data_IF_505623949094
#
_entry.id   IF_505623949094
#
_cell.length_a   1.000
_cell.length_b   1.000
_cell.length_c   1.000
_cell.angle_alpha   90.00
_cell.angle_beta   90.00
_cell.angle_gamma   90.00
#
_symmetry.space_group_name_H-M   'P 1'
#
loop_
_entity.id
_entity.type
_entity.pdbx_description
1 polymer ?
#
# COMPACT_ATOMS: atom_id res chain seq x y z
N UNK A 1 9.03 1.72 3.66
CA UNK A 1 9.63 0.67 4.71
C UNK A 1 10.32 1.03 6.04
N UNK A 2 10.08 0.40 7.13
CA UNK A 2 10.21 0.77 8.29
C UNK A 2 11.40 -0.60 8.85
N UNK A 3 11.89 -0.48 10.05
CA UNK A 3 12.57 -1.17 10.65
C UNK A 3 11.55 -1.18 11.85
N UNK A 4 12.08 -2.72 13.21
CA UNK A 4 11.40 -2.78 13.76
C UNK A 4 10.77 -1.66 15.21
N UNK A 5 12.28 -0.65 14.94
CA UNK A 5 11.54 0.30 15.71
C UNK A 5 10.65 1.57 15.36
N UNK A 6 10.48 0.75 14.12
CA UNK A 6 9.73 2.50 13.44
C UNK A 6 10.37 3.07 12.70
N UNK A 7 11.45 3.00 12.30
CA UNK A 7 12.74 4.28 12.02
C UNK A 7 12.43 4.12 10.39
N UNK A 8 12.29 5.28 9.20
CA UNK A 8 12.39 4.48 7.99
C UNK A 8 14.01 4.27 7.70
N UNK A 9 13.83 3.05 6.93
CA UNK A 9 14.92 2.77 6.27
C UNK A 9 15.45 3.24 5.65
N UNK A 10 15.06 4.20 4.28
CA UNK A 10 15.29 4.70 3.23
C UNK A 10 14.26 5.67 2.84
N UNK A 11 14.53 6.48 2.02
CA UNK A 11 13.57 7.17 1.37
C UNK A 11 12.63 6.94 0.60
N UNK A 12 11.82 7.18 0.55
CA UNK A 12 10.52 6.41 -0.60
C UNK A 12 10.76 6.15 -2.65
N UNK A 13 10.34 5.24 -2.95
CA UNK A 13 10.73 5.28 -4.41
C UNK A 13 8.94 5.52 -4.89
N UNK A 14 9.63 6.49 -5.66
CA UNK A 14 8.02 7.87 -5.94
C UNK A 14 7.48 6.78 -7.36
N UNK A 15 5.63 7.11 -7.59
CA UNK A 15 5.41 6.32 -8.32
C UNK A 15 5.77 6.40 -9.55
N UNK A 16 6.60 7.85 -10.23
CA UNK A 16 6.99 7.64 -11.68
C UNK A 16 8.15 7.46 -11.77
N UNK A 17 9.08 6.73 -10.64
CA UNK A 17 10.28 6.04 -11.08
C UNK A 17 10.21 4.77 -11.83
N UNK A 18 10.55 4.49 -12.51
CA UNK A 18 11.10 3.65 -13.72
C UNK A 18 11.87 2.71 -13.49
N UNK A 19 12.89 2.60 -12.06
CA UNK A 19 13.53 1.72 -11.77
C UNK A 19 13.83 0.46 -12.05
N UNK A 20 12.60 -0.02 -11.36
CA UNK A 20 11.99 -1.10 -11.29
C UNK A 20 11.57 -2.62 -12.67
N UNK A 21 12.25 -1.77 -13.89
CA UNK A 21 12.20 -2.79 -15.18
C UNK A 21 12.13 -3.82 -15.29
N UNK A 22 13.31 -4.14 -14.65
CA UNK A 22 13.95 -5.75 -14.14
C UNK A 22 12.66 -6.76 -13.37
N UNK A 23 12.67 -5.32 -12.13
CA UNK A 23 11.72 -6.63 -11.62
C UNK A 23 10.66 -6.32 -11.92
N UNK A 24 9.71 -5.53 -12.63
CA UNK A 24 8.28 -6.33 -13.53
C UNK A 24 8.30 -7.24 -14.51
N UNK A 25 9.85 -7.57 -15.33
CA UNK A 25 10.30 -8.36 -16.02
C UNK A 25 10.46 -9.83 -14.97
N UNK A 26 10.41 -9.57 -13.80
CA UNK A 26 10.86 -11.20 -13.16
C UNK A 26 9.42 -11.11 -12.81
N UNK A 27 8.89 -9.99 -12.41
CA UNK A 27 7.19 -10.68 -11.89
C UNK A 27 6.78 -11.42 -12.37
N UNK A 28 6.44 -10.80 -14.12
CA UNK A 28 5.55 -11.50 -15.42
C UNK A 28 6.02 -12.85 -15.56
N UNK A 29 7.47 -12.94 -15.37
CA UNK A 29 8.11 -14.51 -15.53
C UNK A 29 7.55 -15.46 -14.34
N UNK A 30 7.78 -15.11 -13.02
CA UNK A 30 7.27 -15.80 -12.06
C UNK A 30 5.73 -16.12 -11.65
N UNK A 31 5.02 -15.02 -11.79
CA UNK A 31 3.19 -15.10 -11.55
C UNK A 31 2.73 -15.10 -13.16
N UNK A 32 3.03 -14.32 -13.94
CA UNK A 32 2.22 -14.06 -15.37
C UNK A 32 1.55 -13.09 -15.29
N UNK A 33 1.19 -12.60 -16.41
CA UNK A 33 0.33 -11.58 -16.59
C UNK A 33 -1.13 -11.62 -16.56
N UNK A 34 -1.56 -12.78 -16.95
CA UNK A 34 -3.19 -13.69 -16.34
C UNK A 34 -3.34 -13.59 -15.21
N UNK A 35 -2.34 -14.32 -14.04
CA UNK A 35 -2.80 -14.28 -13.22
C UNK A 35 -2.52 -12.78 -11.97
N UNK A 36 -1.41 -12.22 -12.53
CA UNK A 36 -2.62 -11.05 -12.16
C UNK A 36 -3.38 -10.15 -12.81
N UNK A 37 -3.78 -10.40 -13.57
CA UNK A 37 -5.07 -9.55 -14.16
C UNK A 37 -6.22 -10.01 -13.18
N UNK A 38 -6.25 -11.42 -13.16
CA UNK A 38 -7.01 -12.37 -12.12
C UNK A 38 -6.94 -12.10 -10.83
N UNK A 39 -6.12 -11.88 -10.17
CA UNK A 39 -5.98 -11.93 -8.60
C UNK A 39 -5.95 -10.45 -8.37
N UNK A 40 -5.12 -9.23 -8.76
CA UNK A 40 -5.13 -7.66 -8.57
C UNK A 40 -5.84 -6.96 -9.43
N UNK A 41 -6.30 -7.33 -10.20
CA UNK A 41 -6.81 -6.35 -11.78
C UNK A 41 -5.90 -5.52 -12.35
N UNK A 42 -5.21 -5.97 -12.03
CA UNK A 42 -3.36 -5.08 -12.67
C UNK A 42 -2.51 -5.86 -13.21
N UNK A 43 -2.03 -5.28 -14.30
CA UNK A 43 -0.58 -5.71 -15.19
C UNK A 43 0.15 -5.41 -14.15
N UNK A 44 1.45 -5.98 -14.10
CA UNK A 44 2.71 -5.67 -13.77
C UNK A 44 3.41 -4.30 -14.34
N UNK A 45 3.53 -3.50 -13.33
CA UNK A 45 4.01 -2.14 -13.74
C UNK A 45 4.75 -1.75 -12.60
N UNK A 46 6.08 -0.98 -13.26
CA UNK A 46 7.08 -0.18 -12.57
C UNK A 46 6.85 0.76 -11.50
N UNK A 47 4.87 1.48 -11.24
CA UNK A 47 4.86 2.31 -10.69
C UNK A 47 4.33 1.84 -9.77
N UNK A 48 3.94 0.63 -9.53
CA UNK A 48 3.44 -0.78 -8.50
C UNK A 48 4.57 -0.91 -7.74
N UNK A 49 3.79 -0.88 -5.77
CA UNK A 49 4.62 -0.91 -5.20
C UNK A 49 5.59 -2.44 -5.16
N UNK A 50 5.14 -3.49 -5.67
CA UNK A 50 5.16 -4.71 -5.50
C UNK A 50 6.58 -4.93 -6.07
N UNK A 51 7.35 -4.13 -7.46
CA UNK A 51 8.33 -4.04 -7.84
C UNK A 51 9.53 -3.30 -7.34
N UNK A 52 8.96 -2.73 -6.60
CA UNK A 52 9.68 -1.85 -5.61
C UNK A 52 10.12 -2.67 -4.65
N UNK A 53 9.34 -3.34 -3.74
CA UNK A 53 9.85 -4.16 -2.96
C UNK A 53 10.75 -4.84 -2.82
N UNK A 54 10.67 -5.70 -4.49
CA UNK A 54 11.67 -6.65 -4.97
C UNK A 54 13.12 -5.79 -5.39
N UNK A 55 12.72 -4.50 -5.95
CA UNK A 55 14.08 -3.54 -5.95
C UNK A 55 14.56 -3.35 -5.03
N UNK A 56 14.33 -3.20 -4.07
CA UNK A 56 14.84 -3.07 -2.80
C UNK A 56 15.69 -4.35 -2.35
N UNK A 57 15.09 -5.49 -2.56
CA UNK A 57 15.44 -6.87 -2.03
C UNK A 57 16.61 -6.97 -3.04
N UNK A 58 16.45 -6.92 -4.00
CA UNK A 58 17.61 -7.01 -5.17
C UNK A 58 18.65 -6.45 -5.17
N UNK A 59 18.65 -4.94 -4.92
CA UNK A 59 19.84 -3.76 -4.66
C UNK A 59 20.03 -3.24 -3.37
N UNK A 60 19.70 -3.64 -2.51
CA UNK A 60 19.60 -3.12 -1.40
C UNK A 60 19.20 -4.05 -0.27
N UNK A 61 20.16 -5.12 -0.11
CA UNK A 61 19.43 -6.42 0.72
C UNK A 61 19.32 -6.08 2.10
N UNK A 62 20.99 -5.19 2.47
CA UNK A 62 21.14 -4.56 3.81
C UNK A 62 19.72 -4.44 4.32
N UNK A 63 19.43 -3.08 3.44
CA UNK A 63 18.11 -2.64 4.01
C UNK A 63 17.11 -3.52 4.05
N UNK A 64 16.60 -4.34 3.18
CA UNK A 64 15.77 -5.10 2.68
C UNK A 64 15.32 -6.13 4.10
N UNK A 65 16.69 -6.35 4.82
CA UNK A 65 16.50 -7.37 5.46
C UNK A 65 16.41 -6.73 6.93
N UNK A 66 15.84 -5.78 7.61
CA UNK A 66 15.80 -4.51 8.08
C UNK A 66 14.47 -4.26 8.60
N UNK A 67 14.02 -4.60 7.08
CA UNK A 67 12.59 -3.86 6.83
C UNK A 67 11.26 -5.15 7.54
N UNK A 68 10.88 -4.52 8.48
CA UNK A 68 9.76 -4.88 8.98
C UNK A 68 8.05 -4.58 8.74
N UNK A 69 8.26 -3.44 8.13
CA UNK A 69 6.74 -2.99 7.84
C UNK A 69 6.56 -1.91 6.52
N UNK A 70 6.00 -2.27 5.90
CA UNK A 70 5.69 -1.88 4.58
C UNK A 70 4.41 -0.85 4.42
N UNK A 71 4.83 0.60 4.20
CA UNK A 71 3.26 1.56 3.86
C UNK A 71 3.39 2.51 2.85
N UNK A 72 2.26 2.85 2.71
CA UNK A 72 2.31 3.73 1.19
C UNK A 72 2.20 4.90 2.09
N UNK A 73 2.54 5.80 1.32
CA UNK A 73 2.55 7.77 2.10
C UNK A 73 1.35 7.54 2.42
N UNK A 74 0.30 7.67 2.87
CA UNK A 74 -1.05 7.52 3.61
C UNK A 74 -1.20 6.72 4.25
N UNK A 75 -0.76 6.07 4.24
CA UNK A 75 -1.01 4.68 5.42
C UNK A 75 0.27 5.67 6.13
N UNK A 76 1.05 5.68 5.95
CA UNK A 76 2.30 6.69 6.59
C UNK A 76 2.30 7.49 7.51
N UNK A 77 1.65 8.63 6.91
CA UNK A 77 0.72 9.51 7.78
C UNK A 77 0.08 8.88 8.95
N UNK A 78 -0.68 7.88 8.53
CA UNK A 78 -1.76 7.40 9.15
C UNK A 78 -1.36 7.03 10.25
N UNK A 79 0.10 5.86 10.23
CA UNK A 79 0.89 5.53 11.29
C UNK A 79 1.47 6.91 12.27
N UNK A 80 1.99 7.43 12.18
CA UNK A 80 2.11 8.95 12.78
C UNK A 80 1.20 8.98 13.88
N UNK A 81 0.00 9.57 12.86
CA UNK A 81 -0.94 10.04 13.39
C UNK A 81 -1.84 9.50 14.71
N UNK A 82 -1.73 7.69 14.44
CA UNK A 82 -2.41 7.00 15.39
C UNK A 82 -1.90 6.07 16.63
N UNK A 83 -0.66 5.26 15.26
CA UNK A 83 0.25 4.29 15.61
C UNK A 83 0.05 3.57 15.39
N UNK A 84 -1.28 2.93 14.48
CA UNK A 84 -1.76 1.58 14.14
C UNK A 84 -1.20 1.84 12.15
N UNK A 85 -0.88 -0.35 11.90
CA UNK A 85 -0.50 -0.40 10.74
C UNK A 85 -2.17 -0.50 10.04
N UNK A 86 -2.05 -0.31 9.13
CA UNK A 86 -3.31 0.50 8.67
C UNK A 86 -3.34 1.08 7.04
N UNK A 87 -3.97 -0.24 6.28
CA UNK A 87 -3.77 0.79 4.71
C UNK A 87 -5.35 0.35 4.00
N UNK A 88 -5.79 0.71 3.37
CA UNK A 88 -7.26 0.63 2.82
C UNK A 88 -7.62 -0.41 1.70
N UNK A 89 -8.70 -0.86 1.31
CA UNK A 89 -8.71 -1.67 -0.11
C UNK A 89 -8.07 -1.07 -1.23
N UNK A 90 -9.03 0.36 -1.61
CA UNK A 90 -8.36 1.20 -2.98
C UNK A 90 -7.20 1.87 -3.29
N UNK A 91 -6.38 1.95 -2.16
CA UNK A 91 -4.82 1.91 -2.06
C UNK A 91 -4.04 0.72 -2.21
N UNK A 92 -4.84 0.02 -1.24
CA UNK A 92 -4.00 -1.26 -1.55
C UNK A 92 -3.70 -2.12 -2.80
N UNK A 93 -5.06 -1.94 -4.03
CA UNK A 93 -5.29 -2.02 -5.27
C UNK A 93 -4.24 -2.01 -5.81
N UNK A 94 -3.08 -0.83 -5.69
CA UNK A 94 -2.31 -0.10 -6.08
C UNK A 94 -0.70 -0.92 -5.90
N UNK A 95 -1.01 -1.73 -5.19
CA UNK A 95 0.32 -2.41 -4.88
C UNK A 95 0.74 -3.68 -5.34
N UNK A 96 -0.28 -4.17 -5.85
CA UNK A 96 -0.03 -4.97 -6.53
C UNK A 96 -0.21 -6.90 -5.79
N UNK A 97 -0.42 -6.41 -4.56
CA UNK A 97 -0.08 -7.44 -3.36
C UNK A 97 -1.60 -7.53 -3.25
N UNK A 98 -2.63 -6.77 -3.50
CA UNK A 98 -4.01 -7.43 -2.85
C UNK A 98 -4.75 -8.34 -3.87
N UNK A 99 -5.13 -9.17 -3.14
CA UNK A 99 -6.65 -9.72 -4.26
C UNK A 99 -7.83 -8.97 -4.07
N UNK A 100 -8.43 -8.24 -5.01
CA UNK A 100 -9.18 -7.07 -5.32
C UNK A 100 -10.44 -7.78 -5.12
N UNK A 101 -10.86 -8.86 -5.49
CA UNK A 101 -12.53 -10.07 -5.29
C UNK A 101 -12.53 -10.49 -4.38
N UNK A 102 -11.27 -10.73 -3.28
CA UNK A 102 -11.31 -11.10 -1.69
C UNK A 102 -11.45 -9.79 -0.86
N UNK A 103 -10.69 -8.69 -1.22
CA UNK A 103 -10.39 -7.51 -0.32
C UNK A 103 -9.45 -7.74 0.45
N UNK A 104 -8.46 -8.78 0.30
CA UNK A 104 -7.20 -8.96 1.31
C UNK A 104 -5.82 -9.24 0.47
N UNK A 105 -5.22 -9.12 1.30
CA UNK A 105 -3.13 -9.55 0.86
C UNK A 105 -3.77 -11.09 0.06
N UNK A 106 -3.01 -11.07 -1.48
CA UNK A 106 -2.74 -12.48 -2.06
C UNK A 106 -1.96 -13.01 -1.08
N UNK A 107 -2.20 -14.29 -0.19
CA UNK A 107 -1.31 -15.30 -0.13
C UNK A 107 -0.39 -15.87 -1.26
N UNK A 108 -0.95 -16.43 -2.10
CA UNK A 108 -0.39 -16.86 -3.77
C UNK A 108 0.64 -15.83 -4.26
N UNK A 109 0.26 -14.80 -4.72
CA UNK A 109 0.83 -13.99 -5.25
C UNK A 109 2.59 -12.80 -4.15
N UNK A 110 2.32 -13.34 -2.63
CA UNK A 110 3.14 -12.82 -1.39
C UNK A 110 4.03 -14.20 -1.55
N UNK A 111 3.44 -15.36 -1.86
CA UNK A 111 4.40 -16.78 -2.03
C UNK A 111 4.90 -16.73 -2.89
N UNK A 112 4.54 -16.81 -4.34
CA UNK A 112 5.41 -16.58 -5.47
C UNK A 112 6.53 -15.10 -5.82
N UNK A 113 6.16 -14.28 -4.97
CA UNK A 113 7.21 -13.01 -4.82
C UNK A 113 8.17 -13.15 -3.87
N UNK A 114 7.93 -14.48 -3.14
CA UNK A 114 8.85 -14.13 -1.59
C UNK A 114 8.89 -13.32 -0.65
N UNK A 115 7.59 -12.91 -0.58
CA UNK A 115 7.01 -10.88 0.03
C UNK A 115 6.53 -11.93 1.16
N UNK A 116 6.97 -11.58 2.81
CA UNK A 116 6.31 -11.74 3.73
C UNK A 116 5.05 -10.70 4.12
N UNK A 117 4.33 -11.72 4.18
CA UNK A 117 2.75 -10.97 4.67
C UNK A 117 2.55 -10.10 6.07
N UNK A 118 3.81 -10.72 6.82
CA UNK A 118 4.12 -10.05 8.11
C UNK A 118 4.23 -8.33 8.00
N UNK A 119 4.92 -7.95 6.88
CA UNK A 119 5.44 -7.26 6.59
C UNK A 119 4.42 -5.78 6.04
N UNK A 120 3.23 -6.50 5.65
CA UNK A 120 2.01 -5.37 4.99
C UNK A 120 0.86 -5.02 6.31
N UNK A 121 0.28 -3.97 6.03
CA UNK A 121 -0.57 -3.61 6.75
C UNK A 121 -1.53 -4.20 7.23
N UNK A 122 -2.85 -4.05 7.89
CA UNK A 122 -3.73 -4.54 8.35
C UNK A 122 -5.01 -4.13 6.85
N UNK A 123 -5.75 -4.62 5.96
CA UNK A 123 -6.20 -4.10 5.11
C UNK A 123 -7.67 -3.58 6.02
N UNK A 124 -8.21 -2.22 5.53
CA UNK A 124 -9.76 -1.85 5.89
C UNK A 124 -10.60 -1.42 4.58
N UNK A 125 -12.07 -1.34 4.67
CA UNK A 125 -12.44 -0.97 3.50
C UNK A 125 -12.27 0.55 4.00
N UNK A 126 -12.39 1.58 2.75
CA UNK A 126 -11.58 3.19 3.20
C UNK A 126 -12.48 4.13 4.59
N UNK A 127 -13.81 3.61 4.22
CA UNK A 127 -14.73 4.48 5.28
C UNK A 127 -14.25 3.54 6.77
N UNK A 128 -13.77 2.31 7.20
CA UNK A 128 -13.72 2.15 8.20
C UNK A 128 -13.00 2.66 8.98
N UNK A 129 -13.08 2.70 10.68
CA UNK A 129 -12.30 3.43 11.42
C UNK A 129 -11.00 2.84 11.97
N UNK A 130 -9.70 3.11 11.27
CA UNK A 130 -8.62 2.60 11.78
C UNK A 130 -7.85 3.25 12.92
N UNK A 131 -8.31 3.66 13.64
CA UNK A 131 -7.46 4.62 14.92
C UNK A 131 -8.53 5.71 15.77
N UNK A 132 -7.82 6.31 16.48
CA UNK A 132 -7.53 7.52 17.14
C UNK A 132 -6.43 8.04 17.41
N UNK A 133 -6.54 9.92 17.34
CA UNK A 133 -5.21 10.21 17.33
C UNK A 133 -4.45 9.86 18.43
N UNK A 134 -3.28 9.65 18.60
CA UNK A 134 -2.19 9.51 19.55
C UNK A 134 -2.42 10.39 20.51
N UNK A 135 -1.97 10.76 21.68
CA UNK A 135 -2.25 12.20 22.83
C UNK A 135 -1.72 12.59 22.12
N UNK A 136 -0.25 13.15 21.91
CA UNK A 136 0.87 14.12 21.90
C UNK A 136 0.44 15.04 20.23
N UNK A 137 -0.54 13.65 19.61
CA UNK A 137 -0.74 14.96 18.69
C UNK A 137 -1.39 15.64 18.30
N UNK A 138 -2.49 15.00 19.33
CA UNK A 138 -3.96 15.65 19.46
C UNK A 138 -3.77 16.93 19.97
N UNK A 139 -3.06 17.21 21.29
CA UNK A 139 -2.40 18.19 21.86
C UNK A 139 -1.61 19.16 21.05
N UNK A 140 -0.72 18.55 19.92
CA UNK A 140 0.00 19.29 18.83
C UNK A 140 -1.02 20.20 18.17
N UNK A 141 -1.95 19.24 17.37
CA UNK A 141 -3.32 20.11 16.92
C UNK A 141 -4.12 20.74 17.53
N UNK A 142 -4.56 20.36 18.57
CA UNK A 142 -5.48 21.31 19.29
C UNK A 142 -6.48 20.29 19.09
N UNK A 143 -6.86 19.19 18.99
CA UNK A 143 -7.80 17.89 18.98
C UNK A 143 -8.29 17.17 19.99
N UNK A 144 -9.28 16.64 20.24
CA UNK A 144 -9.31 15.83 21.11
C UNK A 144 -8.83 14.40 20.72
N UNK A 145 -8.54 13.39 21.75
CA UNK A 145 -8.04 12.28 21.00
C UNK A 145 -8.69 11.45 20.90
N UNK A 146 -9.84 11.53 20.77
CA UNK A 146 -11.22 10.63 20.69
C UNK A 146 -11.24 11.16 18.63
N UNK A 147 -10.74 11.89 18.40
CA UNK A 147 -11.00 11.84 16.82
C UNK A 147 -10.37 10.95 16.30
N UNK A 148 -11.44 10.36 15.31
CA UNK A 148 -11.77 8.87 14.70
C UNK A 148 -10.68 9.17 13.12
N UNK A 149 -9.64 8.35 12.91
CA UNK A 149 -8.62 8.31 11.54
C UNK A 149 -9.66 7.14 10.69
N UNK A 150 -9.82 7.41 9.69
CA UNK A 150 -11.15 6.36 8.77
C UNK A 150 -9.31 5.62 7.85
N UNK A 151 -9.64 4.85 6.76
CA UNK A 151 -9.24 4.21 6.44
C UNK A 151 -8.54 5.01 5.00
N UNK A 152 -9.47 5.89 4.65
CA UNK A 152 -8.87 6.91 3.45
C UNK A 152 -9.31 6.38 2.26
N UNK A 153 -8.74 6.37 1.03
CA UNK A 153 -8.51 5.80 -0.34
C UNK A 153 -7.13 6.35 -0.77
N UNK A 154 -7.22 5.52 -2.20
CA UNK A 154 -6.37 5.86 -3.48
C UNK A 154 -6.40 7.61 -3.75
N UNK A 155 -5.68 8.12 -4.06
CA UNK A 155 -6.43 9.59 -4.88
C UNK A 155 -7.48 9.49 -6.35
N UNK A 156 -6.88 8.37 -6.88
CA UNK A 156 -7.70 8.43 -8.00
C UNK A 156 -9.27 7.32 -7.62
N UNK A 157 -9.47 7.14 -6.38
CA UNK A 157 -10.38 6.27 -5.97
C UNK A 157 -11.58 7.53 -4.92
N UNK A 158 -10.58 8.48 -4.09
CA UNK A 158 -11.11 9.50 -3.82
C UNK A 158 -11.62 10.43 -5.24
N UNK A 159 -10.78 10.81 -6.26
CA UNK A 159 -11.43 11.43 -6.93
C UNK A 159 -12.33 11.61 -7.66
N UNK A 160 -12.67 9.88 -8.19
CA UNK A 160 -14.23 9.69 -8.77
C UNK A 160 -15.41 9.86 -7.99
N UNK A 161 -14.95 9.26 -6.23
CA UNK A 161 -16.25 9.78 -5.72
C UNK A 161 -16.59 11.32 -5.35
N UNK A 162 -15.03 11.91 -4.96
CA UNK A 162 -15.89 13.44 -5.29
C UNK A 162 -15.86 14.20 -6.36
N UNK A 163 -16.15 13.44 -7.43
CA UNK A 163 -16.73 13.93 -8.66
C UNK A 163 -17.68 13.07 -9.15
N UNK A 164 -18.16 12.36 -8.13
CA UNK A 164 -19.51 12.03 -8.08
C UNK A 164 -19.66 10.52 -9.84
N UNK A 165 -18.22 9.88 -9.80
CA UNK A 165 -18.45 8.75 -10.47
C UNK A 165 -18.69 7.47 -9.93
N UNK A 166 -19.92 7.44 -9.32
CA UNK A 166 -20.60 6.31 -8.56
C UNK A 166 -21.22 5.17 -9.47
N UNK A 167 -21.38 5.54 -10.47
CA UNK A 167 -22.84 5.10 -10.96
C UNK A 167 -22.21 4.87 -12.43
N UNK A 168 -22.59 3.30 -13.18
CA UNK A 168 -22.25 2.73 -14.44
C UNK A 168 -22.69 3.77 -15.86
N UNK A 169 -21.72 3.71 -16.29
CA UNK A 169 -21.73 5.11 -17.35
C UNK A 169 -21.05 5.78 -17.28
N UNK A 170 -20.87 6.27 -15.89
CA UNK A 170 -19.94 7.54 -15.61
C UNK A 170 -18.52 7.60 -15.67
N UNK A 171 -17.75 8.53 -16.16
CA UNK A 171 -16.49 8.12 -16.34
C UNK A 171 -15.54 9.41 -16.10
N UNK A 172 -14.51 9.55 -15.36
CA UNK A 172 -13.49 10.94 -15.88
C UNK A 172 -12.41 10.36 -15.93
N UNK A 173 -11.63 11.93 -16.66
CA UNK A 173 -10.03 11.51 -16.57
C UNK A 173 -9.43 12.77 -15.68
#
# INVERSE_FOLDING_TARGET
MLDKDNNVIRNSIIWCDQRTSAEVAQMNRIVGHEKFMEITANPALTGWTAAKILWVRNNEPENYKKCCHILLPKDYLRFILTGEYATDVSDASGMQLLNVSKRCWSKEICDLLEIDMEMLPKVYESCEVTGTLRKEIAEMLGLEQSVVVAGGAGDNAAAALGTGVCEDGKAFT
#
